data_IF_338533550843
#
_entry.id   IF_338533550843
#
_cell.length_a   1.000
_cell.length_b   1.000
_cell.length_c   1.000
_cell.angle_alpha   90.00
_cell.angle_beta   90.00
_cell.angle_gamma   90.00
#
_symmetry.space_group_name_H-M   'P 1'
#
loop_
_entity.id
_entity.type
_entity.pdbx_description
1 polymer ?
#
# COMPACT_ATOMS: atom_id res chain seq x y z
N UNK A 1 5.40 9.43 14.36
CA UNK A 1 4.26 9.69 14.66
C UNK A 1 3.22 8.57 13.79
N UNK A 2 2.73 7.74 14.20
CA UNK A 2 1.87 6.46 13.95
C UNK A 2 0.53 6.64 13.42
N UNK A 3 -0.34 7.27 13.08
CA UNK A 3 -1.64 7.24 13.00
C UNK A 3 -2.67 6.64 12.11
N UNK A 4 -3.41 5.27 13.24
CA UNK A 4 -4.08 4.33 12.19
C UNK A 4 -5.45 4.61 12.47
N UNK A 5 -6.71 4.83 11.24
CA UNK A 5 -7.55 5.00 11.28
C UNK A 5 -8.57 3.45 10.70
N UNK A 6 -9.15 3.37 11.14
CA UNK A 6 -10.01 2.35 10.66
C UNK A 6 -11.37 2.99 10.00
N UNK A 7 -12.00 2.04 8.72
CA UNK A 7 -13.11 2.34 8.31
C UNK A 7 -12.89 3.70 7.42
N UNK A 8 -12.05 3.60 6.52
CA UNK A 8 -11.40 4.98 6.48
C UNK A 8 -11.94 5.35 5.14
N UNK A 9 -12.22 4.73 3.57
CA UNK A 9 -13.28 5.19 3.03
C UNK A 9 -15.08 4.79 3.90
N UNK A 10 -15.60 5.25 2.90
CA UNK A 10 -17.44 4.86 2.74
C UNK A 10 -17.23 3.52 2.58
N UNK A 11 -18.10 2.36 3.18
CA UNK A 11 -17.63 0.99 3.01
C UNK A 11 -18.40 0.74 1.64
N UNK A 12 -18.72 0.98 0.73
CA UNK A 12 -19.51 0.76 -0.82
C UNK A 12 -18.26 1.53 -1.56
N UNK A 13 -17.61 2.42 -1.04
CA UNK A 13 -16.61 3.18 -2.13
C UNK A 13 -15.15 1.75 -2.12
N UNK A 14 -15.05 1.65 -0.35
CA UNK A 14 -14.03 0.73 -0.74
C UNK A 14 -14.10 -0.58 -1.20
N UNK A 15 -15.93 -1.42 -1.12
CA UNK A 15 -15.56 -2.32 -1.64
C UNK A 15 -15.50 -2.61 -3.42
N UNK A 16 -15.77 -1.57 -4.03
CA UNK A 16 -15.75 -1.34 -4.94
C UNK A 16 -13.91 -1.49 -5.56
N UNK A 17 -13.50 -0.64 -4.78
CA UNK A 17 -11.83 -0.51 -4.89
C UNK A 17 -11.41 -1.81 -4.70
N UNK A 18 -11.77 -2.53 -3.39
CA UNK A 18 -11.29 -4.27 -2.95
C UNK A 18 -11.91 -5.16 -3.87
N UNK A 19 -13.49 -4.94 -5.12
CA UNK A 19 -13.61 -6.07 -6.32
C UNK A 19 -12.94 -5.53 -7.26
N UNK A 20 -12.36 -4.23 -7.60
CA UNK A 20 -11.54 -4.31 -8.98
C UNK A 20 -10.48 -4.66 -8.67
N UNK A 21 -9.63 -4.58 -7.54
CA UNK A 21 -8.14 -5.07 -7.36
C UNK A 21 -7.89 -6.22 -7.14
N UNK A 22 -8.91 -7.33 -6.77
CA UNK A 22 -8.91 -8.79 -6.26
C UNK A 22 -9.90 -9.04 -7.43
N UNK A 23 -10.08 -8.52 -8.47
CA UNK A 23 -10.95 -9.18 -9.86
C UNK A 23 -10.27 -9.59 -10.93
N UNK A 24 -10.92 -9.55 -11.89
CA UNK A 24 -9.95 -10.30 -13.20
C UNK A 24 -9.81 -9.00 -13.99
N UNK A 25 -10.40 -8.36 -14.07
CA UNK A 25 -9.61 -6.61 -15.19
C UNK A 25 -9.02 -6.21 -14.43
N UNK A 26 -7.91 -6.72 -13.42
CA UNK A 26 -6.63 -5.50 -12.52
C UNK A 26 -5.37 -5.77 -13.08
N UNK A 27 -4.52 -5.79 -13.80
CA UNK A 27 -3.33 -5.98 -13.65
C UNK A 27 -2.06 -6.06 -12.60
N UNK A 28 -1.35 -7.17 -12.76
CA UNK A 28 -0.28 -7.32 -11.87
C UNK A 28 0.85 -7.65 -12.42
N UNK A 29 1.93 -6.98 -11.53
CA UNK A 29 2.99 -7.10 -12.51
C UNK A 29 4.35 -7.95 -11.72
N UNK A 30 4.70 -8.60 -12.28
CA UNK A 30 6.03 -9.50 -11.34
C UNK A 30 7.35 -8.49 -11.19
N UNK A 31 7.40 -8.64 -9.54
CA UNK A 31 8.70 -7.74 -8.75
C UNK A 31 9.63 -8.33 -8.36
N UNK A 32 10.69 -8.70 -8.81
CA UNK A 32 11.54 -9.85 -8.27
C UNK A 32 11.93 -9.72 -6.63
N UNK A 33 12.34 -8.47 -6.37
CA UNK A 33 12.80 -8.16 -4.81
C UNK A 33 11.29 -7.39 -3.80
N UNK A 34 11.32 -7.20 -2.79
CA UNK A 34 10.05 -6.15 -1.75
C UNK A 34 10.89 -5.11 -1.95
N UNK A 35 12.27 -4.95 -1.48
CA UNK A 35 12.99 -4.05 -0.34
C UNK A 35 13.95 -3.73 -1.80
N UNK A 36 14.80 -4.47 -1.98
CA UNK A 36 15.82 -5.03 -2.81
C UNK A 36 16.41 -5.97 -3.39
N UNK A 37 16.50 -5.62 -4.81
CA UNK A 37 16.61 -6.27 -5.64
C UNK A 37 16.97 -8.01 -5.64
N UNK A 38 17.26 -8.06 -4.77
CA UNK A 38 18.62 -9.61 -4.55
C UNK A 38 17.68 -9.94 -3.22
N UNK A 39 16.68 -9.31 -2.44
CA UNK A 39 16.10 -9.84 -1.31
C UNK A 39 15.27 -11.64 -1.53
N UNK A 40 15.58 -12.03 -2.89
CA UNK A 40 14.46 -12.81 -3.42
C UNK A 40 13.20 -13.17 -2.33
N UNK A 41 12.44 -12.08 -2.07
CA UNK A 41 11.32 -11.89 -1.72
C UNK A 41 10.32 -11.05 -2.59
N UNK A 42 9.91 -12.23 -4.12
CA UNK A 42 8.58 -11.71 -5.14
C UNK A 42 7.53 -10.85 -4.54
N UNK A 43 7.04 -10.24 -5.42
CA UNK A 43 5.73 -10.09 -4.97
C UNK A 43 5.16 -9.12 -6.35
N UNK A 44 3.81 -9.30 -6.34
CA UNK A 44 3.60 -8.47 -7.55
C UNK A 44 2.65 -7.31 -7.55
N UNK A 45 2.78 -6.47 -8.73
CA UNK A 45 2.65 -4.62 -8.68
C UNK A 45 1.83 -4.00 -9.21
N UNK A 46 1.07 -2.91 -9.02
CA UNK A 46 0.34 -2.57 -9.76
C UNK A 46 0.92 -1.09 -9.49
N UNK A 47 1.47 0.04 -10.42
CA UNK A 47 1.70 0.98 -10.15
C UNK A 47 0.64 2.00 -10.87
N UNK A 48 0.48 2.31 -9.93
CA UNK A 48 -1.47 3.72 -10.57
C UNK A 48 -0.35 4.90 -10.46
N UNK A 49 0.72 5.67 -9.83
CA UNK A 49 0.99 7.24 -10.10
C UNK A 49 2.63 6.63 -9.59
N UNK A 50 3.59 7.21 -10.94
CA UNK A 50 4.93 7.11 -10.46
C UNK A 50 5.67 8.47 -10.49
N UNK A 51 6.47 8.74 -9.15
CA UNK A 51 7.49 9.65 -9.58
C UNK A 51 7.93 10.26 -11.25
N UNK A 52 8.25 11.55 -11.58
CA UNK A 52 8.61 11.94 -12.49
C UNK A 52 7.86 11.36 -14.08
N UNK A 53 6.87 10.73 -13.76
CA UNK A 53 6.01 9.76 -15.02
C UNK A 53 4.62 10.25 -14.90
N UNK A 54 4.06 10.74 -13.52
CA UNK A 54 2.45 10.92 -13.17
C UNK A 54 1.68 9.30 -13.68
N UNK A 55 0.57 9.78 -13.37
CA UNK A 55 -0.61 8.53 -13.47
C UNK A 55 0.20 7.73 -14.83
N UNK A 56 0.01 6.45 -14.61
CA UNK A 56 0.37 5.34 -14.75
C UNK A 56 -0.67 3.95 -15.08
N UNK A 57 -2.01 4.39 -14.76
CA UNK A 57 -2.68 3.66 -14.55
C UNK A 57 -4.36 4.10 -14.76
N UNK A 58 -4.73 3.34 -15.91
CA UNK A 58 -6.21 3.72 -15.98
C UNK A 58 -7.16 3.73 -15.02
N UNK A 59 -7.13 3.39 -13.69
CA UNK A 59 -7.67 3.21 -12.42
C UNK A 59 -7.50 3.89 -11.46
N UNK A 60 -6.75 5.24 -11.53
CA UNK A 60 -5.92 5.92 -11.17
C UNK A 60 -6.55 6.54 -10.38
N UNK A 61 -8.55 7.11 -10.78
CA UNK A 61 -9.22 7.94 -10.69
C UNK A 61 -9.61 7.10 -9.30
N UNK A 62 -9.59 6.14 -9.01
CA UNK A 62 -9.89 5.25 -7.52
C UNK A 62 -9.82 6.01 -6.49
N UNK A 63 -8.94 6.48 -6.24
CA UNK A 63 -7.83 7.09 -5.31
C UNK A 63 -8.41 8.34 -4.99
N UNK A 64 -9.21 9.14 -5.27
CA UNK A 64 -9.44 10.64 -5.30
C UNK A 64 -10.33 10.81 -4.12
N UNK A 65 -11.03 9.98 -3.76
CA UNK A 65 -11.85 10.41 -2.01
C UNK A 65 -10.85 9.88 -0.94
N UNK A 66 -9.42 8.74 -1.00
CA UNK A 66 -8.82 8.83 -0.62
C UNK A 66 -7.64 10.11 -0.15
N UNK A 67 -7.47 10.46 -1.69
CA UNK A 67 -6.01 11.54 -1.43
C UNK A 67 -6.74 12.92 -0.77
N UNK A 68 -8.17 13.41 -1.15
CA UNK A 68 -8.76 14.33 -0.25
C UNK A 68 -8.94 14.19 1.00
N UNK A 69 -9.03 12.77 1.33
CA UNK A 69 -9.42 12.67 2.90
C UNK A 69 -7.78 12.95 3.80
N UNK A 70 -6.93 12.18 3.30
CA UNK A 70 -5.34 12.23 3.30
C UNK A 70 -5.09 14.03 3.53
N UNK A 71 -5.81 14.73 2.87
CA UNK A 71 -5.59 16.25 2.40
C UNK A 71 -4.01 16.18 1.66
N UNK A 72 -3.77 15.23 0.84
CA UNK A 72 -2.23 15.33 0.07
C UNK A 72 -2.30 16.38 -0.34
N UNK A 73 -1.34 17.36 -0.58
CA UNK A 73 -0.91 18.08 -1.82
C UNK A 73 -0.27 17.74 -2.61
N UNK A 74 0.51 17.13 -2.63
CA UNK A 74 1.34 16.53 -4.11
C UNK A 74 1.54 15.36 -3.64
N UNK A 75 1.70 14.20 -4.71
CA UNK A 75 1.54 12.81 -4.48
C UNK A 75 3.24 12.77 -5.53
N UNK A 76 3.80 11.62 -4.57
CA UNK A 76 4.90 10.97 -5.52
C UNK A 76 4.75 9.86 -5.92
N UNK A 77 3.99 8.87 -5.20
CA UNK A 77 3.74 7.57 -6.08
C UNK A 77 2.37 7.05 -5.21
N UNK A 78 2.12 6.21 -5.68
CA UNK A 78 0.37 5.60 -5.71
C UNK A 78 0.75 4.30 -6.49
N UNK A 79 1.24 2.98 -5.30
CA UNK A 79 1.89 1.55 -5.65
C UNK A 79 1.02 0.80 -4.61
N UNK A 80 0.29 -0.17 -5.28
CA UNK A 80 -0.12 -1.26 -4.94
C UNK A 80 0.99 -2.42 -4.70
N UNK A 81 0.59 -3.32 -3.59
CA UNK A 81 1.93 -4.21 -3.39
C UNK A 81 0.38 -6.17 -3.26
N UNK A 82 1.01 -6.64 -3.77
CA UNK A 82 0.50 -8.23 -3.72
C UNK A 82 1.88 -9.27 -3.27
N UNK A 83 1.51 -9.47 -1.74
CA UNK A 83 2.43 -10.62 -1.33
C UNK A 83 2.10 -11.85 -1.20
N UNK A 84 2.83 -12.91 -1.56
CA UNK A 84 2.07 -14.19 -1.12
C UNK A 84 1.45 -14.69 -0.03
N UNK A 85 1.48 -15.30 0.39
CA UNK A 85 1.15 -16.48 2.10
C UNK A 85 2.09 -17.29 1.66
N UNK A 86 3.05 -17.14 2.93
CA UNK A 86 3.96 -18.30 2.79
C UNK A 86 4.26 -19.39 4.50
N UNK A 87 4.60 -20.18 5.04
CA UNK A 87 4.36 -21.00 5.86
C UNK A 87 4.42 -20.16 6.79
N UNK A 88 5.67 -19.71 7.15
CA UNK A 88 5.85 -19.13 8.12
C UNK A 88 6.03 -16.99 7.63
N UNK A 89 5.94 -15.85 8.82
CA UNK A 89 5.97 -14.84 8.73
C UNK A 89 7.22 -14.60 7.81
N UNK A 90 7.74 -13.85 6.67
CA UNK A 90 9.02 -13.43 6.50
C UNK A 90 8.79 -11.94 6.19
N UNK A 91 9.38 -11.39 7.06
CA UNK A 91 9.35 -10.00 7.08
C UNK A 91 10.17 -9.71 6.30
N UNK A 92 10.08 -8.34 5.70
CA UNK A 92 11.23 -7.38 4.67
C UNK A 92 12.45 -6.75 5.65
N UNK A 93 13.06 -6.62 5.17
CA UNK A 93 14.12 -5.67 6.04
C UNK A 93 13.59 -4.40 5.76
N UNK A 94 14.29 -3.37 7.00
CA UNK A 94 13.68 -2.19 7.50
C UNK A 94 14.04 -1.18 6.31
N UNK A 95 13.09 -0.69 5.68
CA UNK A 95 13.77 0.47 5.06
C UNK A 95 12.78 2.12 5.02
N UNK A 96 13.35 3.33 4.90
CA UNK A 96 12.57 4.43 4.06
C UNK A 96 12.38 4.32 2.52
N UNK A 97 10.84 4.96 2.44
CA UNK A 97 10.77 4.96 0.74
C UNK A 97 10.94 6.33 0.26
N UNK A 98 11.09 7.16 1.23
CA UNK A 98 11.12 8.74 1.08
C UNK A 98 11.61 9.96 2.04
N UNK A 99 12.78 10.54 2.26
CA UNK A 99 12.42 11.48 2.93
C UNK A 99 11.83 12.81 2.98
N UNK A 100 11.44 13.08 4.22
CA UNK A 100 10.76 14.74 4.57
C UNK A 100 9.14 14.67 3.51
N UNK A 101 8.71 13.08 3.55
CA UNK A 101 7.62 12.75 3.50
C UNK A 101 6.59 11.71 4.26
N UNK A 102 5.37 11.86 3.67
CA UNK A 102 4.19 10.99 4.65
C UNK A 102 3.82 9.94 3.93
N UNK A 103 3.84 8.88 4.27
CA UNK A 103 3.75 7.67 3.75
C UNK A 103 2.24 6.75 4.33
N UNK A 104 1.57 6.43 3.55
CA UNK A 104 0.38 6.12 3.89
C UNK A 104 0.19 4.61 2.80
N UNK A 105 0.32 3.64 4.32
CA UNK A 105 -0.51 2.18 3.88
C UNK A 105 -1.78 2.32 4.43
N UNK A 106 -2.49 1.70 3.01
CA UNK A 106 -3.83 1.28 3.02
C UNK A 106 -4.09 -0.20 2.40
N UNK A 107 -4.86 -0.66 3.91
CA UNK A 107 -4.99 -2.64 3.67
C UNK A 107 -6.20 -2.59 3.10
N UNK A 108 -5.85 -3.48 2.06
CA UNK A 108 -7.39 -3.82 1.48
C UNK A 108 -7.84 -5.03 1.57
N UNK A 109 -7.04 -5.83 2.49
CA UNK A 109 -7.65 -7.54 3.20
C UNK A 109 -7.35 -7.26 4.54
N UNK A 110 -8.17 -8.23 4.97
CA UNK A 110 -7.88 -8.53 6.75
C UNK A 110 -6.81 -9.74 6.02
N UNK A 111 -5.92 -10.18 7.02
CA UNK A 111 -5.31 -11.45 6.58
C UNK A 111 -4.34 -11.06 8.31
N UNK A 112 -3.35 -12.26 8.38
CA UNK A 112 -2.23 -12.53 9.32
C UNK A 112 -1.08 -11.34 9.13
N UNK A 113 -0.90 -10.90 8.20
CA UNK A 113 -0.21 -10.29 8.02
C UNK A 113 0.07 -8.60 8.84
N UNK A 114 1.02 -7.91 8.90
CA UNK A 114 1.47 -6.71 9.91
C UNK A 114 2.42 -6.15 8.89
N UNK A 115 2.43 -4.37 9.82
CA UNK A 115 3.62 -4.01 8.94
C UNK A 115 3.89 -3.40 10.44
N UNK A 116 5.22 -3.72 10.26
CA UNK A 116 6.11 -3.56 11.78
C UNK A 116 7.23 -2.33 11.43
N UNK A 117 7.31 -1.22 12.68
CA UNK A 117 8.31 -0.26 12.90
C UNK A 117 9.26 -0.96 13.60
N UNK A 118 10.57 -0.09 13.08
CA UNK A 118 12.00 -0.41 14.32
C UNK A 118 11.26 0.01 16.09
N UNK A 119 10.73 0.67 16.33
CA UNK A 119 9.71 0.99 17.19
C UNK A 119 9.73 -0.62 17.83
N UNK A 120 9.43 -1.71 17.18
CA UNK A 120 8.52 -2.51 17.75
C UNK A 120 7.15 -2.10 17.28
N UNK A 121 6.34 -1.23 17.13
CA UNK A 121 5.02 -1.46 16.81
C UNK A 121 4.48 -1.98 15.78
N UNK A 122 3.57 -2.98 15.65
CA UNK A 122 2.84 -3.32 14.33
C UNK A 122 1.43 -3.15 14.18
N UNK A 123 1.28 -2.98 13.02
CA UNK A 123 -0.18 -2.96 12.70
C UNK A 123 -1.15 -4.14 11.87
N UNK A 124 -1.66 -4.28 12.09
CA UNK A 124 -2.22 -5.95 11.41
C UNK A 124 -2.96 -4.99 10.16
N UNK A 125 -2.89 -6.13 9.26
CA UNK A 125 -3.69 -5.48 8.03
C UNK A 125 -5.04 -6.10 7.96
N UNK A 126 -5.95 -5.48 8.38
CA UNK A 126 -7.35 -5.00 8.46
C UNK A 126 -8.23 -4.15 7.23
N UNK A 127 -8.97 -4.76 6.72
CA UNK A 127 -9.37 -4.44 5.57
C UNK A 127 -10.26 -2.68 5.69
N UNK A 128 -10.30 -1.76 4.94
CA UNK A 128 -10.15 -0.52 5.11
C UNK A 128 -9.21 0.23 5.93
N UNK A 129 -8.78 -0.20 6.72
CA UNK A 129 -7.21 0.55 7.56
C UNK A 129 -6.77 1.43 6.77
N UNK A 130 -6.29 2.64 7.58
CA UNK A 130 -5.01 3.62 6.66
C UNK A 130 -3.80 3.20 7.75
N UNK A 131 -2.70 3.60 7.78
CA UNK A 131 -1.76 4.00 8.26
C UNK A 131 -0.61 4.71 7.85
N UNK A 132 -0.68 6.12 8.81
CA UNK A 132 -0.10 7.15 8.36
C UNK A 132 1.21 7.60 9.32
N UNK A 133 2.47 7.80 8.50
CA UNK A 133 3.67 7.56 9.16
C UNK A 133 4.58 8.59 8.18
N UNK A 134 5.40 9.63 8.77
CA UNK A 134 6.27 10.12 8.28
C UNK A 134 7.46 8.69 7.91
N UNK A 135 7.55 9.14 7.03
CA UNK A 135 8.68 7.94 5.78
C UNK A 135 10.06 8.02 6.17
N UNK A 136 10.76 8.71 6.87
CA UNK A 136 12.62 8.68 7.11
C UNK A 136 12.48 8.00 8.65
#
# INVERSE_FOLDING_TARGET
>A
MIKIIDNFLPEEEFKSIQSLMLGWGFNWYYQKGRTYEDDELFLMVHMFFQPEVGPNSKHIDIWNTFMNKVEAKKCERIKANLTFKTPTHEPTLYHSDYSDMKTAIFYITTNNGYTEFENGVRVSCVSNRVCIFDSN
#
